data_IF_534995699278
#
_entry.id   IF_534995699278
#
_cell.length_a   1.000
_cell.length_b   1.000
_cell.length_c   1.000
_cell.angle_alpha   90.00
_cell.angle_beta   90.00
_cell.angle_gamma   90.00
#
_symmetry.space_group_name_H-M   'P 1'
#
loop_
_entity.id
_entity.type
_entity.pdbx_description
1 polymer ?
#
# COMPACT_ATOMS: atom_id res chain seq x y z
N UNK A 1 -4.90 -13.37 -24.42
CA UNK A 1 -3.65 -12.95 -24.90
C UNK A 1 -2.90 -12.17 -23.77
N UNK A 2 -2.13 -12.66 -22.67
CA UNK A 2 -1.50 -12.01 -21.50
C UNK A 2 -1.06 -10.79 -21.85
N UNK A 3 -1.52 -9.42 -21.63
CA UNK A 3 -0.54 -8.69 -21.07
C UNK A 3 0.31 -8.52 -20.32
N UNK A 4 1.51 -8.59 -19.82
CA UNK A 4 2.32 -9.16 -19.37
C UNK A 4 3.03 -7.60 -19.21
N UNK A 5 2.04 -6.58 -18.21
CA UNK A 5 2.84 -5.41 -17.98
C UNK A 5 2.73 -4.17 -18.88
N UNK A 6 2.82 -2.60 -18.67
CA UNK A 6 3.39 -1.93 -19.69
C UNK A 6 4.64 -1.90 -20.64
N UNK A 7 4.07 -2.67 -22.15
CA UNK A 7 5.02 -2.53 -23.03
C UNK A 7 5.25 -1.68 -22.98
N UNK A 8 7.27 -1.08 -23.62
CA UNK A 8 7.38 -0.18 -24.43
C UNK A 8 6.36 0.72 -24.97
N UNK A 9 5.35 0.20 -25.92
CA UNK A 9 4.55 0.67 -27.04
C UNK A 9 3.44 0.88 -25.79
N UNK A 10 2.59 0.73 -25.00
CA UNK A 10 2.13 0.95 -23.91
C UNK A 10 2.26 2.61 -23.37
N UNK A 11 3.38 2.35 -23.06
CA UNK A 11 4.19 3.96 -22.35
C UNK A 11 4.72 5.15 -23.67
N UNK A 12 4.62 4.55 -24.67
CA UNK A 12 4.75 5.62 -25.63
C UNK A 12 3.03 5.96 -26.02
N UNK A 13 2.23 4.67 -26.45
CA UNK A 13 0.15 5.74 -26.19
C UNK A 13 0.45 6.43 -25.64
N UNK A 14 0.30 5.92 -24.40
CA UNK A 14 0.18 7.28 -23.29
C UNK A 14 0.78 8.30 -23.47
N UNK A 15 2.05 8.50 -23.79
CA UNK A 15 3.09 9.70 -24.16
C UNK A 15 2.40 10.33 -25.09
N UNK A 16 2.10 9.84 -26.15
CA UNK A 16 1.40 10.74 -27.28
C UNK A 16 -0.16 11.29 -27.15
N UNK A 17 -1.24 10.13 -26.31
CA UNK A 17 -2.39 10.39 -25.83
C UNK A 17 -2.19 11.65 -24.91
N UNK A 18 -1.66 11.89 -24.13
CA UNK A 18 -1.09 12.80 -22.99
C UNK A 18 -0.95 13.97 -23.84
N UNK A 19 0.24 14.21 -24.80
CA UNK A 19 0.08 15.02 -25.79
C UNK A 19 -0.37 15.36 -26.66
N UNK A 20 -1.58 14.65 -27.42
CA UNK A 20 -2.17 14.88 -27.81
C UNK A 20 -3.68 15.79 -27.14
N UNK A 21 -4.17 15.34 -26.04
CA UNK A 21 -5.28 16.28 -25.24
C UNK A 21 -4.72 17.16 -24.92
N UNK A 22 -3.59 17.64 -24.74
CA UNK A 22 -2.71 18.95 -24.69
C UNK A 22 -2.43 19.82 -25.74
N UNK A 23 -2.53 19.24 -26.87
CA UNK A 23 -2.48 20.06 -28.05
C UNK A 23 -3.92 20.13 -28.37
N UNK A 24 -4.71 19.35 -28.48
CA UNK A 24 -6.26 19.46 -28.76
C UNK A 24 -6.79 21.01 -28.25
N UNK A 25 -6.40 20.80 -26.77
CA UNK A 25 -6.80 21.56 -25.72
C UNK A 25 -6.10 23.16 -25.91
N UNK A 26 -4.34 23.02 -26.26
CA UNK A 26 -4.17 24.28 -26.85
C UNK A 26 -4.95 24.62 -27.95
N UNK A 27 -5.15 23.92 -29.24
CA UNK A 27 -5.23 24.23 -30.38
C UNK A 27 -6.88 24.50 -30.23
N UNK A 28 -7.72 24.82 -29.49
CA UNK A 28 -8.75 25.38 -29.14
C UNK A 28 -8.31 26.93 -28.58
N UNK A 29 -7.77 26.59 -27.53
CA UNK A 29 -7.32 28.10 -27.16
C UNK A 29 -6.82 28.96 -28.10
N UNK A 30 -5.49 28.35 -28.96
CA UNK A 30 -5.44 29.15 -29.51
C UNK A 30 -6.01 29.98 -30.96
N UNK A 31 -6.97 28.80 -31.61
CA UNK A 31 -7.85 28.75 -32.28
C UNK A 31 -8.89 30.11 -31.97
N UNK A 32 -8.94 30.81 -30.93
CA UNK A 32 -10.39 31.29 -29.98
C UNK A 32 -11.79 31.17 -29.77
N UNK A 33 -12.10 29.46 -30.11
CA UNK A 33 -13.09 29.07 -30.41
C UNK A 33 -14.08 29.01 -28.96
N UNK A 34 -15.14 29.79 -29.20
CA UNK A 34 -16.08 29.67 -27.38
C UNK A 34 -16.46 28.70 -27.80
N UNK A 35 -16.91 28.34 -26.74
CA UNK A 35 -18.05 26.89 -26.36
C UNK A 35 -19.19 27.98 -26.61
N UNK A 36 -20.15 27.26 -27.39
CA UNK A 36 -21.04 27.64 -28.06
C UNK A 36 -22.27 27.55 -26.86
N UNK A 37 -21.98 27.93 -25.40
CA UNK A 37 -23.09 28.01 -24.41
C UNK A 37 -22.94 29.05 -23.46
N UNK A 38 -21.95 30.13 -23.72
CA UNK A 38 -22.35 31.76 -22.60
C UNK A 38 -21.72 33.13 -23.76
N UNK A 39 -22.22 33.59 -24.12
CA UNK A 39 -21.47 34.69 -24.75
C UNK A 39 -20.31 35.83 -23.85
N UNK A 40 -20.17 35.11 -22.87
CA UNK A 40 -18.81 36.07 -21.77
C UNK A 40 -18.46 35.64 -20.79
N UNK A 41 -17.96 33.99 -21.03
CA UNK A 41 -16.66 33.81 -20.02
C UNK A 41 -15.63 32.87 -20.64
N UNK A 42 -15.99 32.12 -21.91
CA UNK A 42 -14.36 31.44 -22.07
C UNK A 42 -14.84 31.23 -23.65
N UNK A 43 -14.52 32.45 -24.44
CA UNK A 43 -13.75 32.24 -25.81
C UNK A 43 -12.19 31.88 -25.20
N UNK A 44 -11.56 31.05 -26.49
CA UNK A 44 -10.20 30.86 -25.69
C UNK A 44 -9.51 31.93 -26.09
N UNK A 45 -8.62 32.62 -24.91
CA UNK A 45 -7.78 33.83 -25.20
C UNK A 45 -6.10 32.72 -25.83
N UNK A 46 -6.06 33.21 -27.22
CA UNK A 46 -4.63 32.97 -27.62
C UNK A 46 -3.41 32.87 -26.90
N UNK A 47 -3.48 34.61 -26.12
CA UNK A 47 -2.64 34.01 -25.29
C UNK A 47 -2.09 33.50 -24.17
N UNK A 48 -3.46 32.91 -23.88
CA UNK A 48 -3.14 31.82 -23.15
C UNK A 48 -3.08 30.34 -23.44
N UNK A 49 -3.08 30.33 -24.71
CA UNK A 49 -2.75 28.93 -25.09
C UNK A 49 -1.56 28.60 -24.62
N UNK A 50 -0.33 29.07 -24.84
CA UNK A 50 0.60 28.73 -23.96
C UNK A 50 1.05 28.24 -22.94
N UNK A 51 0.18 29.09 -21.69
CA UNK A 51 -0.32 28.55 -20.05
C UNK A 51 -1.06 27.27 -20.30
N UNK A 52 -2.00 26.78 -21.32
CA UNK A 52 -2.81 26.08 -21.29
C UNK A 52 -2.19 24.34 -21.37
N UNK A 53 -1.45 24.64 -22.71
CA UNK A 53 -0.78 23.62 -22.95
C UNK A 53 0.29 23.02 -22.02
N UNK A 54 1.20 24.25 -21.52
CA UNK A 54 2.00 23.41 -20.18
C UNK A 54 1.23 23.20 -18.86
N UNK A 55 0.46 23.70 -18.60
CA UNK A 55 -0.99 23.37 -17.35
C UNK A 55 -0.97 22.32 -17.49
N UNK A 56 -1.37 21.58 -18.85
CA UNK A 56 -2.24 20.68 -19.14
C UNK A 56 -1.29 19.24 -19.18
N UNK A 57 -0.20 19.93 -19.86
CA UNK A 57 0.99 18.58 -19.82
C UNK A 57 1.72 17.98 -18.24
N UNK A 58 2.10 19.14 -17.86
CA UNK A 58 2.34 19.00 -16.02
C UNK A 58 1.21 18.42 -15.33
N UNK A 59 0.47 18.72 -15.14
CA UNK A 59 -0.89 17.53 -14.59
C UNK A 59 -0.97 16.51 -14.88
N UNK A 60 -1.23 16.41 -16.45
CA UNK A 60 -2.09 15.02 -17.01
C UNK A 60 -1.03 14.08 -16.59
N UNK A 61 0.54 14.53 -16.79
CA UNK A 61 1.22 13.03 -16.33
C UNK A 61 0.96 12.32 -15.15
N UNK A 62 0.43 12.85 -14.04
CA UNK A 62 0.17 12.37 -13.24
C UNK A 62 -1.05 11.28 -13.20
N UNK A 63 -2.09 11.81 -13.33
CA UNK A 63 -3.52 11.34 -13.84
C UNK A 63 -3.36 10.12 -15.01
N UNK A 64 -2.06 10.48 -15.43
CA UNK A 64 -1.70 9.13 -16.40
C UNK A 64 -1.63 7.84 -15.76
N UNK A 65 -0.52 8.20 -14.76
CA UNK A 65 0.35 7.03 -13.75
C UNK A 65 -0.64 6.76 -12.76
N UNK A 66 -1.67 7.75 -12.37
CA UNK A 66 -2.83 6.99 -11.46
C UNK A 66 -3.52 6.10 -11.72
N UNK A 67 -3.84 6.39 -13.18
CA UNK A 67 -4.90 5.96 -14.21
C UNK A 67 -4.18 4.39 -14.10
N UNK A 68 -2.57 4.23 -14.59
CA UNK A 68 -1.77 2.98 -14.68
C UNK A 68 -1.89 2.69 -13.49
N UNK A 69 -1.80 2.97 -12.09
CA UNK A 69 -1.50 2.10 -10.69
C UNK A 69 -2.99 1.41 -11.19
N UNK A 70 -4.04 2.30 -11.01
CA UNK A 70 -6.10 1.67 -10.71
C UNK A 70 -6.14 0.77 -11.70
N UNK A 71 -5.88 1.13 -13.04
CA UNK A 71 -6.65 0.34 -14.45
C UNK A 71 -5.47 -0.92 -14.20
N UNK A 72 -4.40 -1.28 -13.95
CA UNK A 72 -3.77 -2.51 -13.72
C UNK A 72 -4.29 -3.36 -12.80
N UNK A 73 -5.61 -3.08 -12.06
CA UNK A 73 -6.25 -3.57 -10.98
C UNK A 73 -6.82 -5.14 -11.40
N UNK A 74 -7.23 -5.57 -12.55
CA UNK A 74 -7.20 -6.20 -13.31
C UNK A 74 -6.59 -7.10 -14.34
N UNK A 75 -5.90 -8.26 -14.04
CA UNK A 75 -5.36 -9.19 -14.60
C UNK A 75 -4.30 -10.30 -13.75
N UNK A 76 -5.15 -11.15 -12.79
CA UNK A 76 -4.49 -12.38 -13.00
C UNK A 76 -5.70 -13.33 -13.51
N UNK A 77 -5.10 -13.32 -14.71
CA UNK A 77 -5.81 -14.47 -15.69
C UNK A 77 -5.64 -15.88 -14.81
N UNK A 78 -5.75 -16.08 -13.42
CA UNK A 78 -5.91 -17.62 -12.87
C UNK A 78 -7.37 -17.50 -12.64
N UNK A 79 -8.39 -16.56 -13.05
CA UNK A 79 -9.37 -16.72 -12.63
C UNK A 79 -10.71 -17.52 -13.05
N UNK A 80 -9.67 -18.89 -14.32
CA UNK A 80 -10.40 -19.63 -14.41
C UNK A 80 -10.42 -21.04 -13.70
N UNK A 81 -9.35 -21.07 -12.66
CA UNK A 81 -9.34 -22.10 -11.84
C UNK A 81 -8.93 -22.48 -10.23
N UNK A 82 -8.80 -20.93 -9.87
CA UNK A 82 -8.74 -21.03 -8.75
C UNK A 82 -9.77 -21.65 -7.92
N UNK A 83 -9.39 -22.74 -6.65
CA UNK A 83 -9.56 -23.53 -6.10
C UNK A 83 -10.04 -22.30 -4.93
N UNK A 84 -11.55 -22.88 -4.17
CA UNK A 84 -12.12 -21.82 -3.20
C UNK A 84 -11.65 -21.62 -2.52
N UNK A 85 -10.81 -22.43 -1.97
CA UNK A 85 -9.83 -22.56 -0.38
C UNK A 85 -8.85 -21.63 -0.63
N UNK A 86 -8.14 -21.30 -1.74
CA UNK A 86 -7.09 -19.75 -1.90
C UNK A 86 -6.97 -18.39 -1.55
N UNK A 87 -6.73 -18.13 -0.64
CA UNK A 87 -6.62 -17.15 -0.11
C UNK A 87 -6.47 -15.59 -1.75
N UNK A 88 -7.33 -15.16 -1.98
CA UNK A 88 -6.84 -14.25 -2.79
C UNK A 88 -5.31 -13.54 -2.41
N UNK A 89 -4.04 -13.52 -3.00
CA UNK A 89 -3.30 -12.58 -2.92
C UNK A 89 -4.05 -11.21 -2.10
N UNK A 90 -3.24 -10.58 -2.01
CA UNK A 90 -3.68 -8.79 -1.83
C UNK A 90 -3.24 -8.41 -2.90
N UNK A 91 -4.50 -7.57 -3.79
CA UNK A 91 -4.32 -7.24 -5.05
C UNK A 91 -3.24 -5.70 -4.79
N UNK A 92 -2.01 -5.72 -5.43
CA UNK A 92 -1.18 -4.43 -5.35
C UNK A 92 -1.77 -3.45 -6.18
N UNK A 93 -1.69 -2.47 -5.38
CA UNK A 93 -2.49 -0.72 -5.36
C UNK A 93 -1.54 -0.91 -7.08
N UNK A 94 -0.45 -0.77 -7.12
CA UNK A 94 0.00 0.07 -7.81
C UNK A 94 1.49 -1.23 -8.69
N UNK A 95 1.36 -1.88 -9.87
CA UNK A 95 1.93 -2.99 -10.50
C UNK A 95 3.67 -2.21 -10.40
N UNK A 96 3.90 -1.08 -10.71
CA UNK A 96 5.30 -0.03 -10.09
C UNK A 96 6.33 -0.66 -9.41
N UNK A 97 5.62 -1.19 -8.35
CA UNK A 97 6.88 -1.67 -7.50
C UNK A 97 7.10 -2.81 -8.31
N UNK A 98 6.51 -3.50 -8.62
CA UNK A 98 6.87 -4.77 -9.19
C UNK A 98 7.73 -4.86 -10.63
N UNK A 99 7.60 -3.72 -11.70
CA UNK A 99 7.96 -3.32 -12.50
C UNK A 99 9.44 -3.03 -12.87
N UNK A 100 10.38 -3.38 -13.16
CA UNK A 100 11.86 -3.44 -13.30
C UNK A 100 12.29 -1.87 -13.33
N UNK A 101 13.29 -1.52 -12.08
CA UNK A 101 13.71 0.10 -12.98
C UNK A 101 14.09 0.72 -13.84
N UNK A 102 14.79 -0.06 -15.17
CA UNK A 102 15.17 0.32 -16.32
C UNK A 102 13.92 0.94 -16.94
N UNK A 103 12.84 0.14 -16.72
CA UNK A 103 11.39 0.28 -17.54
C UNK A 103 10.60 2.05 -16.78
N UNK A 104 10.84 2.25 -15.55
CA UNK A 104 10.20 2.52 -14.77
C UNK A 104 11.17 4.00 -15.06
N UNK A 105 12.40 4.14 -15.06
CA UNK A 105 13.09 5.74 -15.50
C UNK A 105 13.22 5.56 -16.99
N UNK A 106 12.55 4.54 -17.74
CA UNK A 106 12.26 4.67 -19.01
C UNK A 106 10.95 5.65 -19.84
N UNK A 107 9.98 5.96 -18.75
CA UNK A 107 8.46 6.73 -19.02
C UNK A 107 9.08 7.77 -18.73
N UNK A 108 9.77 8.65 -17.94
CA UNK A 108 9.94 9.93 -17.54
C UNK A 108 10.13 10.74 -19.26
N UNK A 109 11.60 10.14 -19.74
CA UNK A 109 12.51 11.00 -20.62
C UNK A 109 11.03 10.44 -21.99
N UNK A 110 10.70 9.45 -22.05
CA UNK A 110 9.50 9.03 -23.32
C UNK A 110 8.54 9.96 -23.48
N UNK A 111 7.98 10.10 -22.11
CA UNK A 111 6.94 11.43 -22.21
C UNK A 111 7.13 12.47 -22.47
N UNK A 112 8.31 12.68 -21.85
CA UNK A 112 8.77 14.16 -21.87
C UNK A 112 9.15 14.71 -22.95
N UNK A 113 9.51 13.73 -24.05
CA UNK A 113 9.91 13.54 -25.82
C UNK A 113 8.60 13.98 -26.12
N UNK A 114 7.38 13.20 -25.82
CA UNK A 114 6.27 13.56 -26.38
C UNK A 114 5.56 14.47 -26.57
N UNK A 115 6.11 15.35 -25.46
CA UNK A 115 5.52 16.60 -24.78
C UNK A 115 6.08 17.71 -25.68
N UNK A 116 7.25 17.61 -25.76
CA UNK A 116 8.36 18.40 -26.29
C UNK A 116 7.77 18.17 -27.80
N UNK A 117 7.88 17.14 -28.47
CA UNK A 117 6.92 17.58 -30.02
C UNK A 117 5.52 17.86 -29.92
N UNK A 118 4.54 17.87 -29.24
CA UNK A 118 3.65 18.39 -29.04
C UNK A 118 4.00 19.83 -28.85
N UNK A 119 4.46 20.27 -28.25
CA UNK A 119 4.97 21.79 -28.31
C UNK A 119 5.45 22.52 -29.20
N UNK A 120 6.55 21.75 -29.69
CA UNK A 120 7.13 22.61 -31.07
C UNK A 120 5.83 21.99 -32.12
N UNK A 121 5.10 21.17 -32.25
CA UNK A 121 4.00 21.18 -33.20
C UNK A 121 2.99 22.81 -32.50
N UNK A 122 2.91 22.75 -31.66
CA UNK A 122 1.95 23.73 -31.11
C UNK A 122 2.62 25.27 -31.55
N UNK A 123 3.57 25.35 -31.47
CA UNK A 123 4.47 26.66 -31.49
C UNK A 123 4.70 26.79 -33.07
N UNK A 124 4.61 25.77 -33.99
CA UNK A 124 4.76 26.33 -35.24
C UNK A 124 3.46 26.85 -35.63
N UNK A 125 2.24 26.78 -35.30
CA UNK A 125 1.20 27.76 -35.83
C UNK A 125 0.86 28.52 -34.46
N UNK A 126 1.24 28.51 -33.35
CA UNK A 126 0.68 29.76 -32.45
C UNK A 126 0.77 31.22 -33.32
N UNK A 127 -0.66 31.33 -32.34
CA UNK A 127 -1.21 33.05 -32.87
C UNK A 127 -0.10 34.63 -32.19
N UNK A 128 0.51 33.58 -31.01
CA UNK A 128 1.15 34.30 -30.22
C UNK A 128 2.66 33.81 -30.14
N UNK A 129 3.82 33.86 -30.80
CA UNK A 129 5.15 33.26 -30.70
C UNK A 129 6.07 33.29 -29.20
N UNK A 130 5.16 34.51 -28.08
CA UNK A 130 5.93 34.79 -26.67
C UNK A 130 7.01 35.95 -26.92
N UNK A 131 7.37 36.02 -26.03
CA UNK A 131 8.79 37.38 -26.11
C UNK A 131 10.00 36.44 -25.94
N UNK A 132 11.03 36.93 -26.42
CA UNK A 132 12.05 36.40 -26.75
C UNK A 132 12.70 36.59 -25.48
N UNK A 133 13.49 35.70 -25.13
CA UNK A 133 14.41 34.92 -23.57
C UNK A 133 13.12 34.47 -22.85
N UNK A 134 12.03 34.09 -22.79
CA UNK A 134 11.45 33.03 -22.23
C UNK A 134 10.84 31.70 -22.75
N UNK A 135 10.16 30.62 -22.07
CA UNK A 135 11.00 29.38 -22.43
C UNK A 135 9.74 29.42 -23.41
N UNK A 136 8.87 29.44 -23.64
CA UNK A 136 8.20 29.79 -24.84
C UNK A 136 8.09 30.47 -25.96
N UNK A 137 8.63 31.23 -26.15
CA UNK A 137 9.37 32.69 -27.10
C UNK A 137 10.89 32.16 -27.86
N UNK A 138 11.18 31.20 -26.83
CA UNK A 138 13.20 30.99 -26.94
C UNK A 138 12.42 29.86 -27.56
N UNK A 139 11.40 28.79 -27.38
CA UNK A 139 11.38 27.48 -27.55
C UNK A 139 12.02 26.61 -28.82
N UNK A 140 11.78 27.00 -30.34
CA UNK A 140 12.49 27.13 -31.54
C UNK A 140 14.04 27.34 -31.83
N UNK A 141 14.33 28.39 -30.85
CA UNK A 141 15.59 29.30 -31.29
C UNK A 141 16.91 28.77 -29.87
N UNK A 142 16.26 28.44 -29.15
CA UNK A 142 17.03 27.98 -27.71
C UNK A 142 17.36 26.95 -26.93
N UNK A 143 18.03 25.75 -27.51
CA UNK A 143 17.77 24.51 -26.85
C UNK A 143 17.54 24.17 -25.54
N UNK A 144 18.11 25.29 -24.49
CA UNK A 144 17.55 25.71 -23.00
C UNK A 144 15.92 25.42 -22.94
N UNK A 145 16.04 26.07 -23.56
CA UNK A 145 14.26 26.15 -23.31
C UNK A 145 13.53 24.88 -23.39
N UNK A 146 13.83 24.41 -24.51
CA UNK A 146 13.43 22.59 -25.27
C UNK A 146 13.65 22.00 -23.69
N UNK A 147 14.79 21.87 -23.33
CA UNK A 147 15.50 20.91 -22.22
C UNK A 147 15.11 21.57 -20.63
N UNK A 148 14.83 22.71 -20.21
CA UNK A 148 13.90 22.83 -19.63
C UNK A 148 12.48 22.01 -19.32
N UNK A 149 11.96 22.10 -20.40
CA UNK A 149 10.53 21.60 -20.42
C UNK A 149 10.44 19.95 -20.44
N UNK A 150 11.84 19.20 -21.04
CA UNK A 150 11.82 17.81 -20.93
C UNK A 150 12.23 17.66 -19.48
N UNK A 151 13.20 18.08 -18.73
CA UNK A 151 12.87 17.89 -17.51
C UNK A 151 12.36 18.26 -16.72
N UNK A 152 11.39 18.96 -16.60
CA UNK A 152 10.57 19.50 -16.04
C UNK A 152 9.15 18.73 -15.77
N UNK A 153 8.47 17.94 -17.18
CA UNK A 153 7.91 17.15 -17.34
C UNK A 153 8.47 15.94 -17.06
N UNK A 154 9.77 14.83 -17.44
CA UNK A 154 10.18 14.11 -16.34
C UNK A 154 10.58 14.21 -15.50
N UNK A 155 10.92 15.32 -14.32
CA UNK A 155 10.37 15.53 -12.89
C UNK A 155 9.25 15.11 -12.77
N UNK A 156 8.15 15.41 -12.85
CA UNK A 156 6.53 15.45 -12.83
C UNK A 156 6.10 14.07 -12.44
N UNK A 157 6.81 13.34 -14.26
CA UNK A 157 6.55 11.65 -13.71
C UNK A 157 7.50 11.32 -12.93
N UNK A 158 8.95 11.42 -12.28
CA UNK A 158 9.57 10.59 -11.22
C UNK A 158 8.62 11.19 -9.88
N UNK A 159 8.26 12.24 -9.46
CA UNK A 159 7.47 12.63 -8.58
C UNK A 159 5.95 12.28 -8.53
N UNK A 160 5.64 11.46 -9.65
CA UNK A 160 4.32 10.96 -9.79
C UNK A 160 4.37 9.23 -9.20
N UNK A 161 5.85 8.83 -10.17
CA UNK A 161 6.25 7.71 -9.66
C UNK A 161 6.54 7.21 -8.20
N UNK A 162 7.14 8.87 -7.52
CA UNK A 162 7.77 8.69 -6.29
C UNK A 162 6.49 7.97 -4.93
N UNK A 163 5.44 9.20 -5.76
CA UNK A 163 4.49 9.25 -4.61
C UNK A 163 3.25 7.29 -4.78
N UNK A 164 3.66 7.12 -5.89
CA UNK A 164 3.17 6.11 -6.63
C UNK A 164 3.54 4.76 -5.19
N UNK A 165 5.18 4.74 -5.20
CA UNK A 165 5.41 3.79 -4.50
C UNK A 165 5.13 3.86 -3.02
N UNK A 166 5.23 5.00 -2.50
CA UNK A 166 4.65 5.40 -1.63
C UNK A 166 3.34 5.23 -1.21
N UNK A 167 2.41 5.18 -1.93
CA UNK A 167 0.67 5.25 -1.50
C UNK A 167 0.86 3.17 -1.78
N UNK A 168 1.78 2.41 -2.70
CA UNK A 168 2.00 0.83 -2.20
C UNK A 168 2.27 0.41 -1.02
N UNK A 169 3.32 0.95 -0.47
CA UNK A 169 4.17 0.90 0.86
C UNK A 169 3.33 0.95 1.94
N UNK A 170 2.16 1.85 1.94
CA UNK A 170 0.94 1.84 3.07
C UNK A 170 -0.26 1.24 2.55
N UNK A 171 -0.31 0.19 1.42
CA UNK A 171 -1.48 -0.62 0.75
C UNK A 171 -1.89 -1.38 2.07
N UNK A 172 -1.16 -1.46 3.12
CA UNK A 172 -1.34 -3.24 3.67
C UNK A 172 -1.71 -2.76 4.92
N UNK A 173 -1.38 -0.95 5.64
CA UNK A 173 -1.20 -1.08 7.17
C UNK A 173 -3.01 -0.53 7.41
N UNK A 174 -3.48 0.82 6.96
CA UNK A 174 -4.95 0.91 6.36
C UNK A 174 -5.46 0.94 5.22
N UNK A 175 -6.91 1.01 4.96
CA UNK A 175 -7.51 1.03 4.01
C UNK A 175 -7.59 2.34 3.48
N UNK A 176 -7.47 3.37 4.62
CA UNK A 176 -7.60 4.86 4.30
C UNK A 176 -6.08 5.47 3.83
N UNK A 177 -4.58 5.07 4.45
CA UNK A 177 -3.56 5.66 4.18
C UNK A 177 -2.69 5.62 2.77
N UNK A 178 -3.07 4.75 1.72
CA UNK A 178 -3.13 4.51 0.11
C UNK A 178 -3.63 5.76 -0.38
N UNK A 179 -4.93 5.53 -0.34
CA UNK A 179 -5.46 6.39 -0.88
C UNK A 179 -5.54 7.45 -0.89
N UNK A 180 -5.43 8.17 0.86
CA UNK A 180 -4.85 9.83 1.20
C UNK A 180 -3.57 9.98 0.77
N UNK A 181 -2.29 8.86 1.05
CA UNK A 181 -1.21 9.27 0.15
C UNK A 181 -0.77 9.69 -1.47
N UNK A 182 -2.06 9.15 -2.03
CA UNK A 182 -2.28 9.34 -3.77
C UNK A 182 -3.34 10.59 -3.96
N UNK A 183 -4.29 10.53 -3.13
CA UNK A 183 -4.69 11.93 -3.31
C UNK A 183 -3.78 12.93 -2.47
N UNK A 184 -3.19 13.43 -1.96
CA UNK A 184 -2.75 14.15 -0.88
C UNK A 184 -1.23 14.29 -2.36
N UNK A 185 -0.55 13.15 -2.10
CA UNK A 185 0.64 13.13 -3.25
C UNK A 185 0.44 13.74 -4.86
N UNK A 186 -0.53 13.09 -5.39
CA UNK A 186 -1.21 13.11 -6.42
C UNK A 186 -1.80 13.82 -7.36
N UNK A 187 -2.99 14.69 -6.32
CA UNK A 187 -3.55 15.75 -6.08
C UNK A 187 -2.63 17.21 -5.98
N UNK A 188 -2.55 17.30 -5.03
CA UNK A 188 -1.58 17.89 -4.84
C UNK A 188 -0.28 18.76 -5.40
N UNK A 189 0.29 17.84 -5.69
CA UNK A 189 1.74 17.75 -6.39
C UNK A 189 1.63 18.14 -8.17
N UNK A 190 0.24 17.70 -8.67
CA UNK A 190 -0.34 17.88 -10.02
C UNK A 190 -1.14 19.35 -10.28
N UNK A 191 -1.84 19.29 -9.07
CA UNK A 191 -2.51 20.77 -9.37
C UNK A 191 -1.03 21.96 -8.95
N UNK A 192 -0.31 21.71 -8.15
CA UNK A 192 0.90 22.65 -8.26
C UNK A 192 1.62 23.20 -8.89
N UNK A 193 2.48 21.65 -10.04
CA UNK A 193 2.72 21.41 -11.19
C UNK A 193 2.14 22.13 -12.11
N UNK A 194 0.38 21.45 -12.38
CA UNK A 194 -0.35 22.12 -13.49
C UNK A 194 -0.71 23.79 -13.04
N UNK A 195 -0.76 24.14 -12.24
CA UNK A 195 -0.43 25.97 -11.45
C UNK A 195 0.59 26.35 -12.22
N UNK A 196 1.44 25.37 -12.06
CA UNK A 196 2.98 26.39 -12.11
C UNK A 196 3.43 26.67 -13.96
N UNK A 197 3.05 25.25 -14.29
CA UNK A 197 2.58 25.88 -15.73
C UNK A 197 1.88 26.47 -16.28
N UNK A 198 1.17 26.62 -15.80
CA UNK A 198 -0.29 27.11 -16.60
C UNK A 198 0.14 29.01 -16.19
N UNK A 199 0.26 29.33 -14.74
CA UNK A 199 0.64 30.69 -14.25
C UNK A 199 2.04 31.27 -14.43
N UNK A 200 2.63 30.49 -14.63
CA UNK A 200 4.29 31.06 -14.93
C UNK A 200 5.38 30.21 -15.90
N UNK A 201 4.76 29.34 -16.50
CA UNK A 201 6.15 28.58 -16.96
C UNK A 201 6.31 28.98 -18.22
N UNK A 202 5.53 29.32 -19.06
CA UNK A 202 5.29 29.67 -20.52
C UNK A 202 5.72 31.57 -20.50
N UNK A 203 5.95 32.08 -19.83
CA UNK A 203 6.47 33.69 -19.65
C UNK A 203 7.92 33.65 -18.39
N UNK A 204 8.29 32.66 -18.12
CA UNK A 204 9.49 32.20 -17.36
C UNK A 204 10.43 32.46 -17.81
N UNK A 205 11.68 32.66 -17.62
CA UNK A 205 13.13 33.54 -18.08
C UNK A 205 13.64 31.91 -18.58
N UNK A 206 14.50 31.71 -19.65
CA UNK A 206 14.88 30.71 -20.15
C UNK A 206 15.75 29.98 -18.81
N UNK A 207 16.76 31.35 -18.79
CA UNK A 207 17.96 31.21 -17.62
C UNK A 207 17.92 30.84 -16.23
N UNK A 208 16.55 30.82 -15.98
CA UNK A 208 15.77 30.71 -14.63
C UNK A 208 15.09 29.40 -15.10
N UNK A 209 13.97 28.95 -15.74
CA UNK A 209 13.48 27.68 -16.25
C UNK A 209 14.51 26.45 -16.32
N UNK A 210 15.54 26.68 -16.95
CA UNK A 210 16.55 25.40 -17.34
C UNK A 210 17.15 24.88 -15.63
N UNK A 211 17.96 25.98 -14.75
CA UNK A 211 18.48 25.82 -13.91
C UNK A 211 17.56 24.70 -12.76
N UNK A 212 16.06 25.42 -12.88
CA UNK A 212 14.99 24.54 -11.95
C UNK A 212 14.53 23.14 -12.38
N UNK A 213 14.32 23.08 -13.90
CA UNK A 213 14.36 21.70 -14.21
C UNK A 213 15.46 20.91 -14.05
N UNK A 214 16.72 21.33 -14.11
CA UNK A 214 17.77 20.35 -13.51
C UNK A 214 17.69 20.35 -11.90
N UNK A 215 17.31 21.21 -11.08
CA UNK A 215 17.02 21.19 -9.67
C UNK A 215 16.16 19.81 -9.67
N UNK A 216 14.93 20.13 -10.28
CA UNK A 216 13.77 19.24 -10.23
C UNK A 216 13.78 17.81 -11.08
N UNK A 217 14.59 17.82 -11.48
CA UNK A 217 14.89 16.02 -11.69
C UNK A 217 15.87 15.06 -11.01
N UNK A 218 16.84 16.48 -10.67
CA UNK A 218 17.73 15.36 -9.92
C UNK A 218 16.69 15.17 -8.66
N UNK A 219 16.49 16.14 -7.75
CA UNK A 219 15.68 16.29 -6.91
C UNK A 219 14.81 14.76 -6.61
N UNK A 220 13.50 15.36 -7.65
CA UNK A 220 13.08 13.96 -7.54
C UNK A 220 13.64 12.50 -8.91
N UNK A 221 14.49 12.26 -9.14
CA UNK A 221 15.03 11.01 -9.03
C UNK A 221 15.97 10.51 -7.88
N UNK A 222 16.34 11.32 -7.11
CA UNK A 222 16.70 11.02 -5.72
C UNK A 222 15.98 10.75 -5.01
N UNK A 223 14.43 11.35 -4.97
CA UNK A 223 13.25 11.08 -4.79
C UNK A 223 13.30 9.69 -4.64
N UNK A 224 12.73 9.16 -5.74
CA UNK A 224 12.18 7.66 -6.69
C UNK A 224 12.78 7.08 -6.40
N UNK A 225 14.40 6.80 -6.60
CA UNK A 225 14.51 5.59 -5.98
C UNK A 225 14.88 4.43 -4.96
N UNK A 226 14.94 5.60 -4.00
CA UNK A 226 15.16 5.35 -2.32
C UNK A 226 13.16 4.75 -1.76
N UNK A 227 12.48 5.67 -2.39
CA UNK A 227 11.10 5.63 -1.86
C UNK A 227 10.70 4.15 -2.64
N UNK A 228 10.97 3.83 -3.65
CA UNK A 228 10.59 2.55 -4.54
C UNK A 228 11.43 2.03 -3.94
N UNK A 229 12.82 1.50 -3.96
CA UNK A 229 13.65 1.03 -2.59
C UNK A 229 12.75 0.07 -1.04
N UNK A 230 12.51 1.32 -0.46
CA UNK A 230 11.73 0.87 0.42
C UNK A 230 10.71 0.49 0.29
N UNK A 231 9.80 0.86 -0.29
CA UNK A 231 8.74 0.17 -0.86
C UNK A 231 8.68 -1.54 -1.21
N UNK A 232 9.77 -1.73 -2.08
CA UNK A 232 9.88 -3.29 -2.44
C UNK A 232 10.28 -3.90 -1.34
N UNK A 233 11.10 -2.86 -0.65
CA UNK A 233 11.53 -4.19 0.85
C UNK A 233 10.36 -4.20 1.87
N UNK A 234 9.25 -3.02 1.86
CA UNK A 234 8.23 -3.41 2.73
C UNK A 234 6.99 -4.65 2.65
N UNK A 235 6.81 -4.42 0.96
CA UNK A 235 5.89 -5.24 0.60
C UNK A 235 6.65 -6.44 0.25
N UNK A 236 8.11 -7.11 -0.14
CA UNK A 236 8.17 -7.92 0.87
C UNK A 236 8.38 -8.63 1.99
N UNK A 237 8.49 -7.29 2.98
CA UNK A 237 8.36 -8.24 4.36
C UNK A 237 7.02 -8.51 4.76
N UNK A 238 5.98 -7.87 4.04
CA UNK A 238 4.54 -7.81 4.13
C UNK A 238 3.81 -9.69 3.04
N UNK A 239 4.86 -9.49 2.18
CA UNK A 239 5.00 -10.65 1.51
C UNK A 239 4.95 -11.82 1.73
N UNK A 240 6.63 -11.71 2.66
CA UNK A 240 7.48 -12.66 3.03
C UNK A 240 7.54 -13.31 4.43
N UNK A 241 6.46 -12.25 5.55
CA UNK A 241 6.39 -12.32 6.26
C UNK A 241 5.14 -13.60 6.34
N UNK A 242 5.81 -15.10 6.66
CA UNK A 242 5.07 -16.15 6.89
C UNK A 242 3.87 -16.39 6.05
N UNK A 243 4.01 -16.47 4.31
CA UNK A 243 2.72 -17.71 4.25
C UNK A 243 2.96 -18.47 4.91
N UNK A 244 1.70 -19.25 5.50
CA UNK A 244 1.59 -20.38 6.42
C UNK A 244 1.11 -21.10 5.41
N UNK A 245 1.67 -22.12 5.08
CA UNK A 245 1.96 -23.44 4.00
C UNK A 245 0.20 -23.68 4.12
N UNK A 246 0.40 -23.89 2.92
CA UNK A 246 -1.72 -23.95 2.74
C UNK A 246 -2.60 -25.40 3.51
N UNK A 247 -1.67 -26.06 4.11
CA UNK A 247 -2.56 -26.53 5.37
C UNK A 247 -2.70 -25.91 7.11
N UNK A 248 -2.59 -24.48 6.72
CA UNK A 248 -2.56 -23.48 8.04
C UNK A 248 -3.84 -22.62 7.62
N UNK A 249 -4.69 -22.49 6.56
CA UNK A 249 -5.74 -22.26 6.36
C UNK A 249 -7.38 -22.39 7.10
N UNK A 250 -6.66 -22.04 8.27
CA UNK A 250 -7.60 -21.89 9.65
C UNK A 250 -7.66 -20.61 10.67
N UNK A 251 -7.82 -19.70 9.53
CA UNK A 251 -8.03 -17.96 9.68
C UNK A 251 -6.99 -17.63 10.31
N UNK A 252 -6.75 -16.43 10.93
CA UNK A 252 -6.25 -16.10 12.16
C UNK A 252 -6.97 -16.66 13.32
N UNK A 253 -7.53 -18.11 13.62
CA UNK A 253 -7.20 -18.74 14.91
C UNK A 253 -5.99 -18.59 15.29
N UNK A 254 -5.87 -17.17 16.70
CA UNK A 254 -5.11 -17.39 17.84
C UNK A 254 -4.79 -18.94 18.00
N UNK A 255 -3.48 -19.39 17.08
CA UNK A 255 -2.66 -20.69 18.09
C UNK A 255 -3.07 -21.28 18.98
N UNK A 256 -3.59 -22.26 19.07
CA UNK A 256 -3.76 -22.43 20.84
C UNK A 256 -2.31 -23.10 21.36
N UNK A 257 -1.35 -23.67 20.70
CA UNK A 257 0.05 -23.14 20.71
C UNK A 257 0.28 -22.08 21.73
N UNK A 258 1.20 -22.34 22.52
CA UNK A 258 1.61 -22.08 23.40
C UNK A 258 2.99 -20.52 22.83
N UNK A 259 3.30 -19.82 22.87
CA UNK A 259 4.75 -18.70 22.48
C UNK A 259 5.76 -19.82 22.75
N UNK A 260 6.36 -19.79 22.03
CA UNK A 260 7.89 -20.30 22.45
C UNK A 260 9.34 -19.98 23.78
N UNK A 261 8.80 -18.56 24.25
CA UNK A 261 8.90 -17.77 25.25
C UNK A 261 8.49 -18.56 26.56
N UNK A 262 7.56 -18.75 26.29
CA UNK A 262 6.65 -19.50 27.72
C UNK A 262 7.92 -20.84 28.00
N UNK A 263 8.14 -21.67 27.17
CA UNK A 263 8.70 -23.26 27.17
C UNK A 263 9.75 -22.87 27.93
N UNK A 264 10.21 -24.53 28.70
CA UNK A 264 11.81 -24.09 28.72
C UNK A 264 13.00 -24.86 27.66
N UNK A 265 14.13 -24.47 27.47
CA UNK A 265 14.48 -25.51 26.52
C UNK A 265 14.48 -27.08 26.84
N UNK A 266 13.92 -27.87 25.56
CA UNK A 266 13.27 -29.32 25.74
C UNK A 266 12.34 -29.53 25.83
N UNK A 267 11.41 -28.29 26.85
CA UNK A 267 10.11 -28.44 27.10
C UNK A 267 8.80 -29.36 25.88
N UNK A 268 8.13 -29.93 26.12
CA UNK A 268 6.97 -30.31 25.15
C UNK A 268 5.15 -30.24 25.69
N UNK A 269 4.70 -29.70 24.88
CA UNK A 269 2.85 -28.98 24.84
C UNK A 269 2.50 -30.22 24.85
N UNK A 270 1.77 -30.87 26.06
CA UNK A 270 1.02 -31.90 26.28
C UNK A 270 -0.57 -31.47 25.12
N UNK A 271 -1.09 -30.28 26.19
CA UNK A 271 -2.33 -29.85 25.46
C UNK A 271 -2.39 -28.57 25.91
N UNK A 272 -2.86 -27.40 25.67
CA UNK A 272 -3.34 -26.19 26.06
C UNK A 272 -4.71 -25.49 25.72
N UNK A 273 -5.29 -24.63 26.51
CA UNK A 273 -6.51 -23.77 26.47
C UNK A 273 -6.27 -22.45 26.27
N UNK A 274 -6.72 -21.84 25.26
CA UNK A 274 -6.69 -20.11 25.45
C UNK A 274 -8.29 -19.81 25.73
N UNK A 275 -8.07 -18.90 26.96
CA UNK A 275 -9.38 -18.06 27.23
C UNK A 275 -9.58 -16.93 26.48
N UNK A 276 -10.25 -17.06 25.62
CA UNK A 276 -10.77 -15.57 24.85
C UNK A 276 -11.38 -14.60 25.27
N UNK A 277 -10.68 -13.44 25.85
CA UNK A 277 -11.61 -11.97 26.57
C UNK A 277 -12.56 -11.66 25.09
N UNK A 278 -13.94 -11.45 25.24
CA UNK A 278 -14.92 -11.05 24.32
C UNK A 278 -14.26 -9.89 24.18
N UNK A 279 -15.01 -9.50 22.62
CA UNK A 279 -14.72 -8.45 21.76
C UNK A 279 -14.57 -7.28 22.25
N UNK A 280 -13.76 -6.22 22.01
CA UNK A 280 -13.72 -4.54 22.36
C UNK A 280 -14.59 -3.82 22.15
N UNK A 281 -15.67 -4.26 22.89
CA UNK A 281 -17.21 -3.28 23.13
C UNK A 281 -17.60 -3.11 24.43
N UNK A 282 -16.89 -3.71 25.36
CA UNK A 282 -17.63 -3.34 26.92
C UNK A 282 -16.15 -3.17 27.38
N UNK A 283 -16.90 -1.12 27.47
CA UNK A 283 -16.15 -0.23 28.49
C UNK A 283 -15.14 -1.45 29.99
N UNK A 284 -14.49 -0.90 29.81
CA UNK A 284 -13.55 -0.79 31.28
C UNK A 284 -12.77 -1.78 31.92
N UNK A 285 -12.24 -3.11 31.32
CA UNK A 285 -11.37 -3.67 32.24
C UNK A 285 -10.61 -4.67 30.69
N UNK A 286 -9.76 -4.29 29.87
CA UNK A 286 -8.90 -5.08 28.86
C UNK A 286 -7.97 -5.64 29.48
N UNK A 287 -8.75 -7.19 30.18
CA UNK A 287 -7.76 -8.07 30.49
C UNK A 287 -6.92 -9.03 29.70
N UNK A 288 -5.50 -8.83 29.57
CA UNK A 288 -5.13 -9.82 28.58
C UNK A 288 -5.65 -10.93 28.19
N UNK A 289 -5.19 -11.86 27.11
CA UNK A 289 -5.82 -12.54 27.16
C UNK A 289 -5.01 -13.59 27.91
N UNK A 290 -5.89 -14.66 28.53
CA UNK A 290 -4.93 -15.86 29.58
C UNK A 290 -5.04 -17.19 28.85
N UNK A 291 -3.92 -18.09 28.85
CA UNK A 291 -4.22 -19.58 28.84
C UNK A 291 -3.44 -20.04 29.15
N UNK A 292 -4.20 -21.53 29.71
CA UNK A 292 -3.69 -23.01 30.10
C UNK A 292 -2.99 -23.74 29.32
N UNK A 293 -1.71 -24.09 29.96
CA UNK A 293 -0.73 -25.06 29.39
C UNK A 293 -0.29 -26.19 30.29
N UNK A 294 -0.48 -27.38 29.54
CA UNK A 294 0.08 -28.17 30.42
C UNK A 294 0.93 -29.17 29.45
N UNK A 295 2.38 -29.04 30.02
CA UNK A 295 3.92 -29.67 29.47
C UNK A 295 3.91 -30.79 30.33
N UNK A 296 5.16 -31.80 29.45
CA UNK A 296 5.62 -32.68 30.33
C UNK A 296 6.15 -32.36 31.23
N UNK A 297 6.46 -31.26 32.13
CA UNK A 297 7.60 -30.96 32.73
C UNK A 297 6.48 -30.08 33.96
N UNK A 298 5.46 -29.53 33.43
CA UNK A 298 4.51 -28.04 34.78
C UNK A 298 2.77 -28.22 34.21
N UNK A 299 2.93 -27.58 34.72
CA UNK A 299 1.45 -27.15 34.20
C UNK A 299 1.29 -25.53 34.56
N UNK A 300 1.24 -24.51 33.78
CA UNK A 300 1.13 -23.45 34.25
C UNK A 300 -0.13 -22.23 33.40
N UNK A 301 -0.44 -21.28 33.84
CA UNK A 301 -1.60 -19.99 33.34
C UNK A 301 -0.80 -19.21 33.04
N UNK A 302 -0.78 -18.45 31.78
CA UNK A 302 0.22 -17.49 31.17
C UNK A 302 -0.69 -16.34 30.61
N UNK A 303 -0.21 -15.38 30.67
CA UNK A 303 -0.95 -14.19 29.90
C UNK A 303 -0.46 -13.43 28.81
N UNK A 304 -0.86 -13.30 27.69
CA UNK A 304 -0.47 -13.20 26.52
C UNK A 304 -0.42 -11.11 25.98
N UNK A 305 0.60 -10.49 26.49
CA UNK A 305 0.98 -9.24 26.36
C UNK A 305 1.05 -8.79 24.95
N UNK A 306 1.63 -9.84 24.33
CA UNK A 306 1.70 -9.30 22.67
C UNK A 306 2.33 -10.94 22.09
N UNK A 307 1.78 -10.38 20.74
CA UNK A 307 2.12 -12.09 19.78
C UNK A 307 3.64 -11.83 19.86
N UNK A 308 3.80 -13.67 20.45
CA UNK A 308 5.09 -14.18 21.15
C UNK A 308 5.78 -13.47 22.17
N UNK A 309 5.15 -12.98 23.03
CA UNK A 309 5.43 -12.04 24.34
C UNK A 309 4.38 -13.02 25.66
N UNK A 310 4.84 -13.76 26.32
CA UNK A 310 3.96 -14.16 27.41
C UNK A 310 4.44 -14.11 28.63
N UNK A 311 3.56 -14.13 29.58
CA UNK A 311 4.19 -13.98 30.84
C UNK A 311 3.60 -15.32 31.90
N UNK A 312 3.69 -15.41 32.57
CA UNK A 312 3.76 -16.90 33.26
C UNK A 312 3.44 -16.48 35.03
N UNK A 313 1.96 -16.44 35.08
CA UNK A 313 1.19 -16.21 35.84
C UNK A 313 1.27 -16.58 37.19
N UNK A 314 1.06 -18.37 37.01
CA UNK A 314 1.01 -19.22 37.66
C UNK A 314 1.88 -20.66 36.90
N UNK A 315 2.61 -21.69 38.12
CA UNK A 315 2.96 -22.88 37.75
C UNK A 315 2.79 -23.75 38.49
N UNK A 316 2.17 -24.55 38.21
CA UNK A 316 2.23 -26.04 39.11
C UNK A 316 3.24 -27.19 38.34
N UNK A 317 3.57 -28.09 39.28
CA UNK A 317 4.10 -29.67 38.49
C UNK A 317 2.58 -30.46 38.30
N UNK A 318 3.12 -31.46 36.95
CA UNK A 318 1.84 -32.53 36.79
C UNK A 318 1.90 -33.37 37.40
N UNK A 319 2.32 -33.53 38.62
CA UNK A 319 2.30 -34.49 39.94
C UNK A 319 0.98 -33.92 40.89
N UNK A 320 0.75 -32.94 41.02
CA UNK A 320 -0.15 -31.97 41.58
C UNK A 320 -1.45 -32.05 41.15
N UNK A 321 -1.66 -32.38 39.73
CA UNK A 321 -3.26 -32.65 39.48
C UNK A 321 -4.11 -33.58 39.64
N UNK A 322 -5.38 -32.96 39.85
CA UNK A 322 -6.53 -33.93 40.21
C UNK A 322 -7.96 -34.16 39.22
N UNK A 323 -7.75 -32.62 38.84
CA UNK A 323 -8.14 -32.84 37.25
C UNK A 323 -8.68 -31.86 36.67
N UNK A 324 -9.87 -31.50 35.85
CA UNK A 324 -10.38 -30.68 34.99
C UNK A 324 -12.01 -30.41 35.01
N UNK A 325 -12.28 -29.27 35.54
CA UNK A 325 -13.50 -28.78 34.94
C UNK A 325 -13.87 -27.44 34.15
N UNK A 326 -15.09 -27.59 33.49
CA UNK A 326 -15.69 -26.92 32.54
C UNK A 326 -17.00 -26.28 32.83
N UNK A 327 -17.00 -25.02 33.39
CA UNK A 327 -18.58 -24.51 33.84
C UNK A 327 -19.00 -23.14 32.96
N UNK A 328 -20.15 -23.25 32.59
CA UNK A 328 -20.64 -22.06 32.13
C UNK A 328 -21.47 -21.08 33.10
N UNK A 329 -20.88 -20.27 33.31
CA UNK A 329 -21.24 -19.30 34.22
C UNK A 329 -21.53 -17.64 33.87
N UNK A 330 -22.42 -17.02 33.72
CA UNK A 330 -23.39 -16.11 33.22
C UNK A 330 -23.26 -15.61 32.31
N UNK A 331 -22.83 -16.84 31.49
CA UNK A 331 -23.22 -16.48 29.45
C UNK A 331 -21.43 -16.95 29.46
N UNK A 332 -20.25 -17.04 30.56
CA UNK A 332 -19.05 -17.21 30.36
C UNK A 332 -18.61 -18.59 30.75
N UNK A 333 -17.70 -19.04 29.61
CA UNK A 333 -17.23 -20.44 30.20
C UNK A 333 -15.73 -20.11 31.02
N UNK A 334 -15.87 -20.77 31.86
CA UNK A 334 -15.08 -21.13 33.07
C UNK A 334 -14.47 -22.08 32.49
N UNK A 335 -13.03 -22.51 32.50
CA UNK A 335 -11.91 -23.47 32.36
C UNK A 335 -11.15 -23.01 33.64
N UNK A 336 -11.52 -24.86 34.48
CA UNK A 336 -10.58 -25.10 35.72
C UNK A 336 -9.89 -26.53 35.77
N UNK A 337 -8.59 -25.84 35.99
CA UNK A 337 -7.55 -26.86 36.34
C UNK A 337 -7.30 -27.19 38.35
N UNK A 338 -8.25 -28.58 38.18
CA UNK A 338 -8.23 -28.80 39.92
C UNK A 338 -6.74 -29.32 39.96
N UNK A 339 -6.71 -28.93 41.58
CA UNK A 339 -5.09 -30.09 42.02
C UNK A 339 -5.49 -30.21 43.30
N UNK A 340 -4.68 -31.19 44.02
CA UNK A 340 -4.62 -31.81 44.95
C UNK A 340 -4.37 -31.20 46.48
N UNK A 341 -3.14 -30.53 46.10
CA UNK A 341 -2.93 -29.52 47.48
C UNK A 341 -2.64 -28.06 47.30
N UNK A 342 -3.58 -27.34 46.23
CA UNK A 342 -3.57 -25.99 45.79
C UNK A 342 -4.60 -25.32 45.33
N UNK A 343 -4.48 -24.17 45.07
CA UNK A 343 -5.51 -23.68 44.64
C UNK A 343 -5.95 -23.58 43.07
N UNK A 344 -7.23 -23.80 42.52
CA UNK A 344 -7.45 -24.41 41.17
C UNK A 344 -6.71 -22.77 40.29
N UNK A 345 -6.37 -23.40 39.21
CA UNK A 345 -6.15 -22.81 38.31
C UNK A 345 -6.69 -22.58 37.20
N UNK A 346 -7.98 -21.25 36.94
CA UNK A 346 -8.96 -20.95 36.24
C UNK A 346 -8.14 -19.70 35.40
N UNK A 347 -9.28 -19.99 33.97
CA UNK A 347 -9.18 -19.38 32.54
C UNK A 347 -10.82 -18.95 32.34
N UNK A 348 -11.01 -17.46 32.51
CA UNK A 348 -12.31 -17.40 31.86
C UNK A 348 -12.43 -17.40 30.37
N UNK A 349 -13.51 -17.60 29.32
CA UNK A 349 -13.46 -17.26 28.03
C UNK A 349 -13.09 -18.41 27.06
N UNK A 350 -13.53 -18.11 25.69
CA UNK A 350 -13.16 -19.08 24.91
C UNK A 350 -14.16 -20.46 24.48
N UNK A 351 -14.56 -21.41 23.88
CA UNK A 351 -15.69 -21.94 23.13
C UNK A 351 -16.22 -23.26 24.52
N UNK A 352 -17.23 -23.58 24.59
CA UNK A 352 -17.59 -24.45 25.64
C UNK A 352 -17.16 -25.50 25.14
N UNK A 353 -16.96 -25.83 23.71
CA UNK A 353 -16.29 -27.34 23.57
C UNK A 353 -14.73 -27.47 23.26
N UNK A 354 -13.88 -26.10 23.54
CA UNK A 354 -12.81 -26.38 23.65
C UNK A 354 -12.48 -26.41 25.18
N UNK A 355 -13.27 -25.88 25.72
CA UNK A 355 -13.31 -26.14 27.49
C UNK A 355 -13.17 -27.31 28.18
N UNK A 356 -14.54 -27.69 27.44
CA UNK A 356 -14.89 -29.58 27.87
C UNK A 356 -13.64 -30.69 27.15
N UNK A 357 -13.33 -29.93 26.08
CA UNK A 357 -12.28 -31.25 25.69
C UNK A 357 -10.78 -31.02 26.22
N UNK A 358 -10.64 -30.10 26.86
CA UNK A 358 -9.27 -29.03 27.48
C UNK A 358 -9.51 -29.95 29.09
N UNK A 359 -10.80 -29.90 29.49
CA UNK A 359 -11.18 -30.37 30.77
C UNK A 359 -10.98 -31.64 31.05
N UNK A 360 -11.81 -32.50 30.09
CA UNK A 360 -11.68 -33.95 29.71
C UNK A 360 -10.07 -34.63 29.92
N UNK A 361 -9.14 -33.77 28.89
CA UNK A 361 -7.68 -33.94 28.40
C UNK A 361 -6.98 -34.50 29.92
N UNK A 362 -7.28 -33.45 30.89
CA UNK A 362 -6.48 -33.07 31.87
C UNK A 362 -7.33 -34.25 32.93
N UNK A 363 -8.39 -34.47 33.19
CA UNK A 363 -9.16 -35.28 34.01
C UNK A 363 -8.70 -36.97 33.38
N UNK A 364 -8.80 -36.78 32.29
CA UNK A 364 -7.93 -38.26 31.52
C UNK A 364 -6.39 -38.32 32.23
N UNK A 365 -5.48 -37.49 31.64
CA UNK A 365 -4.10 -37.55 32.07
C UNK A 365 -4.39 -37.83 33.54
N UNK A 366 -4.81 -36.69 34.93
CA UNK A 366 -4.71 -37.14 35.87
C UNK A 366 -5.11 -38.31 36.34
N UNK A 367 -5.92 -39.69 35.78
CA UNK A 367 -6.32 -40.35 36.18
C UNK A 367 -5.75 -41.52 35.64
N UNK A 368 -5.29 -41.27 34.41
CA UNK A 368 -4.18 -42.65 33.67
C UNK A 368 -3.15 -42.35 33.68
N UNK A 369 -2.45 -40.46 33.82
CA UNK A 369 -0.80 -40.64 33.03
C UNK A 369 -0.97 -40.73 31.96
N UNK A 370 -2.22 -40.80 30.93
CA UNK A 370 -1.96 -40.55 29.52
C UNK A 370 -3.13 -39.66 28.99
N UNK A 371 -2.33 -38.57 27.99
CA UNK A 371 -3.72 -37.95 27.37
C UNK A 371 -4.61 -38.79 26.38
N UNK A 372 -5.97 -38.78 26.15
CA UNK A 372 -6.89 -39.04 25.22
C UNK A 372 -6.26 -38.98 24.10
N UNK A 373 -6.53 -39.59 23.33
CA UNK A 373 -6.35 -40.03 21.89
C UNK A 373 -7.18 -39.35 20.66
#
# INVERSE_FOLDING_TARGET
MKFRGPTIGMIVLFGLLIAGISLAAFTSTNAGVASKHSPDEFGGDPYLAPSVIFGILLAVHSVAIAAMAILSGDDHSDSAEANPHTPRQPKSVTQFVRAPLSRVLLVGPIWALCSLVALFIGHSYAADPGLSGTVWGDLTGNPLSALSIVFLCWATANMSFAWSSLAEAFNRDRRSAPLTVLICGLGLGCLTAGLFGYFGLATLPTIIAFPLGVVCLIVSTALLIPLRWWAIRRVDRFDSGERPSAGSRRGPGRSTQPPADALQPGERVLTSYLGKALDAHSNGNTTDPQMLVLTDRRIFRASIITPGRTFVLEQAEPGQLSGGSSELHSNRVITTVLFNDRQPMSVPGGTAEASGRFAEAITVLARTGRLPR
#
